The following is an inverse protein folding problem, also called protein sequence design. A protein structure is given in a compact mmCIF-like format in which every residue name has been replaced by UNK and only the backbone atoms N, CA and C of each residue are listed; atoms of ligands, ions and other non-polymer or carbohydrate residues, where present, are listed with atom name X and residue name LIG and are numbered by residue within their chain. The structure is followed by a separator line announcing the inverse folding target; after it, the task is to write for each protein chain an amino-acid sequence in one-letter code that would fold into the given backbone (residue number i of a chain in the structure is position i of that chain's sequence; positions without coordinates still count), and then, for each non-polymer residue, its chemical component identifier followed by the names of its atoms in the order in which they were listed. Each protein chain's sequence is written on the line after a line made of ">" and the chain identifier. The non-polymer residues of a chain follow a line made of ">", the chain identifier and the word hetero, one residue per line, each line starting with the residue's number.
data_IF_168434207998
#
_entry.id   IF_168434207998
#
_cell.length_a   1.000
_cell.length_b   1.000
_cell.length_c   1.000
_cell.angle_alpha   90.00
_cell.angle_beta   90.00
_cell.angle_gamma   90.00
#
_symmetry.space_group_name_H-M   'P 1'
#
loop_
_entity.id
_entity.type
_entity.pdbx_description
1 polymer ?
#
# COMPACT_ATOMS: atom_id res chain seq x y z
N UNK A 1 -23.36 2.13 -25.98
CA UNK A 1 -23.88 0.78 -26.21
C UNK A 1 -23.64 0.47 -25.45
N UNK A 2 -24.16 -0.56 -24.51
CA UNK A 2 -23.84 -0.82 -23.02
C UNK A 2 -23.99 -2.73 -23.75
N UNK A 3 -22.92 -3.40 -23.20
CA UNK A 3 -23.18 -5.35 -23.26
C UNK A 3 -22.94 -5.25 -21.83
N UNK A 4 -24.00 -5.76 -21.12
CA UNK A 4 -23.10 -6.65 -19.85
C UNK A 4 -22.85 -8.08 -19.93
N UNK A 5 -22.00 -8.37 -19.63
CA UNK A 5 -21.47 -9.63 -19.44
C UNK A 5 -21.99 -10.64 -18.05
N UNK A 6 -22.62 -11.52 -18.27
CA UNK A 6 -23.88 -12.12 -17.39
C UNK A 6 -23.09 -13.36 -17.74
N UNK A 7 -22.62 -14.11 -16.58
CA UNK A 7 -22.29 -15.11 -16.16
C UNK A 7 -23.39 -16.13 -16.18
N UNK A 8 -22.94 -17.37 -17.31
CA UNK A 8 -23.74 -18.44 -16.87
C UNK A 8 -23.16 -19.21 -16.28
N UNK A 9 -23.78 -19.79 -15.60
CA UNK A 9 -24.10 -21.25 -14.62
C UNK A 9 -24.55 -21.70 -15.24
N UNK A 10 -23.86 -23.39 -15.94
CA UNK A 10 -24.28 -24.48 -16.80
C UNK A 10 -24.10 -25.49 -15.40
N UNK A 11 -25.60 -26.13 -15.48
CA UNK A 11 -25.79 -27.35 -13.91
C UNK A 11 -26.18 -27.94 -15.48
N UNK A 12 -25.23 -29.01 -15.66
CA UNK A 12 -26.38 -30.09 -16.33
C UNK A 12 -26.58 -31.41 -15.72
N UNK A 13 -28.15 -31.48 -15.43
CA UNK A 13 -28.81 -32.94 -15.31
C UNK A 13 -28.49 -34.02 -14.92
N UNK A 14 -29.07 -34.43 -13.90
CA UNK A 14 -29.53 -35.23 -13.43
C UNK A 14 -29.45 -36.72 -14.19
N UNK A 15 -29.05 -37.46 -14.32
CA UNK A 15 -29.95 -38.74 -14.53
C UNK A 15 -29.93 -39.90 -13.34
N UNK A 16 -31.82 -40.17 -13.39
CA UNK A 16 -31.81 -41.24 -11.91
C UNK A 16 -31.45 -42.71 -12.30
N UNK A 17 -30.67 -43.16 -11.93
CA UNK A 17 -30.31 -44.71 -11.88
C UNK A 17 -30.75 -45.74 -10.44
N UNK A 18 -31.90 -46.40 -10.95
CA UNK A 18 -32.21 -47.33 -9.98
C UNK A 18 -31.41 -48.08 -9.69
N UNK A 19 -30.87 -48.65 -8.79
CA UNK A 19 -29.87 -49.75 -8.45
C UNK A 19 -31.13 -50.42 -7.27
N UNK A 20 -31.03 -51.88 -7.74
CA UNK A 20 -32.06 -52.83 -6.82
C UNK A 20 -31.19 -52.74 -5.39
N UNK A 21 -31.74 -52.96 -4.50
CA UNK A 21 -31.33 -53.68 -3.36
C UNK A 21 -30.96 -54.73 -3.19
N UNK A 22 -29.97 -55.09 -3.41
CA UNK A 22 -29.28 -56.50 -2.70
C UNK A 22 -28.84 -56.51 -1.52
N UNK A 23 -29.53 -56.98 -0.38
CA UNK A 23 -29.50 -57.26 1.17
C UNK A 23 -28.47 -57.67 1.34
N UNK A 24 -26.86 -57.47 1.65
CA UNK A 24 -26.13 -58.11 2.85
C UNK A 24 -25.91 -57.31 3.96
N UNK A 25 -26.76 -57.95 5.23
CA UNK A 25 -26.34 -57.27 6.84
C UNK A 25 -24.62 -57.51 6.79
N UNK A 26 -24.03 -56.30 6.93
CA UNK A 26 -22.88 -55.95 7.65
C UNK A 26 -23.30 -54.25 8.32
N UNK A 27 -22.46 -54.42 9.22
CA UNK A 27 -22.60 -53.33 10.20
C UNK A 27 -22.08 -51.89 9.81
N UNK A 28 -23.49 -51.32 9.24
CA UNK A 28 -23.26 -49.85 9.01
C UNK A 28 -22.84 -48.83 10.07
N UNK A 29 -22.66 -48.89 11.23
CA UNK A 29 -22.22 -48.19 12.27
C UNK A 29 -20.87 -47.95 12.28
N UNK A 30 -19.76 -49.60 12.03
CA UNK A 30 -18.89 -49.33 12.40
C UNK A 30 -18.26 -48.42 10.94
N UNK A 31 -18.83 -48.90 9.52
CA UNK A 31 -18.39 -47.91 8.41
C UNK A 31 -18.48 -46.66 8.42
N UNK A 32 -19.39 -45.83 9.23
CA UNK A 32 -20.04 -44.94 9.45
C UNK A 32 -19.04 -43.95 10.34
N UNK A 33 -18.80 -44.78 11.38
CA UNK A 33 -17.80 -43.99 11.97
C UNK A 33 -16.23 -43.68 11.03
N UNK A 34 -15.77 -44.82 11.09
CA UNK A 34 -14.49 -44.51 10.08
C UNK A 34 -14.94 -43.81 9.13
N UNK A 35 -15.75 -43.57 8.46
CA UNK A 35 -16.32 -42.30 7.34
C UNK A 35 -16.13 -40.92 7.97
N UNK A 36 -16.56 -40.94 9.14
CA UNK A 36 -16.38 -39.58 9.75
C UNK A 36 -15.39 -39.48 10.42
N UNK A 37 -14.64 -40.47 10.90
CA UNK A 37 -13.17 -39.82 11.54
C UNK A 37 -12.47 -39.56 10.20
N UNK A 38 -12.41 -40.20 9.26
CA UNK A 38 -11.49 -39.81 8.07
C UNK A 38 -12.19 -38.37 7.22
N UNK A 39 -13.40 -38.16 7.29
CA UNK A 39 -14.13 -36.84 7.05
C UNK A 39 -12.95 -35.68 8.14
N UNK A 40 -13.27 -36.02 9.66
CA UNK A 40 -12.99 -34.97 10.78
C UNK A 40 -11.39 -34.91 10.40
N UNK A 41 -10.29 -36.31 10.37
CA UNK A 41 -9.03 -36.24 9.93
C UNK A 41 -8.81 -35.70 8.46
N UNK A 42 -9.16 -35.85 7.77
CA UNK A 42 -9.26 -34.84 6.54
C UNK A 42 -9.76 -33.71 6.72
N UNK A 43 -10.89 -33.03 7.78
CA UNK A 43 -11.19 -31.75 7.78
C UNK A 43 -10.17 -30.88 8.52
N UNK A 44 -9.76 -31.87 9.25
CA UNK A 44 -8.82 -31.01 10.59
C UNK A 44 -7.09 -31.54 10.03
N UNK A 45 -7.19 -32.41 8.89
CA UNK A 45 -5.85 -31.60 7.98
C UNK A 45 -5.60 -30.69 7.49
N UNK A 46 -6.72 -30.88 6.34
CA UNK A 46 -6.95 -28.96 5.29
C UNK A 46 -7.19 -27.91 6.31
N UNK A 47 -7.28 -27.60 7.73
CA UNK A 47 -7.68 -27.11 8.60
C UNK A 47 -6.03 -26.66 8.94
N UNK A 48 -5.13 -27.69 9.21
CA UNK A 48 -3.87 -27.53 9.84
C UNK A 48 -2.96 -26.95 8.60
N UNK A 49 -3.30 -28.10 7.49
CA UNK A 49 -2.59 -27.96 5.85
C UNK A 49 -2.33 -26.74 4.56
N UNK A 50 -3.48 -26.08 4.92
CA UNK A 50 -3.55 -24.88 3.92
C UNK A 50 -2.29 -24.17 3.97
N UNK A 51 -1.08 -25.12 3.14
CA UNK A 51 -0.04 -24.08 2.94
C UNK A 51 -0.82 -22.85 2.07
N UNK A 52 -0.23 -21.73 1.92
CA UNK A 52 -0.49 -20.37 1.24
C UNK A 52 -0.02 -20.45 0.29
N UNK A 53 -0.37 -21.23 -0.81
CA UNK A 53 0.28 -21.28 -1.96
C UNK A 53 -0.28 -20.01 -3.40
N UNK A 54 0.67 -19.35 -2.74
CA UNK A 54 0.13 -17.68 -3.78
C UNK A 54 0.29 -18.19 -5.57
N UNK A 55 -0.29 -18.47 -6.08
CA UNK A 55 0.13 -18.31 -7.42
C UNK A 55 0.26 -16.92 -8.06
N UNK A 56 1.70 -16.60 -8.37
CA UNK A 56 2.01 -15.12 -8.86
C UNK A 56 1.99 -15.14 -10.16
N UNK A 57 1.11 -14.43 -10.94
CA UNK A 57 0.67 -14.69 -12.70
C UNK A 57 1.63 -12.87 -12.83
N UNK A 58 2.42 -13.22 -13.51
CA UNK A 58 3.21 -12.33 -14.23
C UNK A 58 2.64 -12.88 -16.20
N UNK A 59 1.97 -11.50 -16.92
CA UNK A 59 1.70 -11.87 -18.38
C UNK A 59 1.01 -12.93 -18.27
N UNK A 60 -0.14 -13.50 -17.36
CA UNK A 60 -0.90 -14.50 -17.43
C UNK A 60 -0.22 -15.41 -17.35
N UNK A 61 1.14 -16.12 -16.82
CA UNK A 61 1.78 -17.34 -16.80
C UNK A 61 2.19 -17.05 -15.09
N UNK A 62 1.86 -18.27 -14.64
CA UNK A 62 2.02 -18.44 -13.45
C UNK A 62 4.05 -18.68 -13.23
N UNK A 63 4.44 -18.33 -12.07
CA UNK A 63 5.66 -18.01 -11.68
C UNK A 63 6.03 -18.66 -10.53
N UNK A 64 6.79 -19.89 -10.67
CA UNK A 64 7.00 -20.80 -9.20
C UNK A 64 8.30 -19.94 -8.79
N UNK A 65 8.01 -19.15 -7.68
CA UNK A 65 9.29 -18.83 -7.26
C UNK A 65 9.57 -20.04 -6.24
N UNK A 66 10.71 -20.51 -5.89
CA UNK A 66 11.08 -20.98 -4.66
C UNK A 66 11.65 -19.88 -3.42
N UNK A 67 11.13 -20.37 -1.91
CA UNK A 67 11.35 -19.38 -0.92
C UNK A 67 10.45 -18.40 -1.09
N UNK A 68 9.03 -18.75 -1.69
CA UNK A 68 7.65 -17.11 -1.59
C UNK A 68 7.37 -17.45 -0.47
N UNK A 69 7.31 -18.50 0.51
CA UNK A 69 6.94 -19.43 1.75
C UNK A 69 8.02 -18.11 2.71
N UNK A 70 9.03 -17.32 2.60
CA UNK A 70 10.08 -16.11 3.28
C UNK A 70 9.43 -14.83 3.38
N UNK A 71 8.65 -14.46 2.35
CA UNK A 71 8.08 -13.67 1.87
C UNK A 71 7.05 -13.01 2.78
N UNK A 72 6.70 -11.62 3.05
CA UNK A 72 5.48 -11.11 3.91
C UNK A 72 4.42 -11.11 2.99
N UNK A 73 3.35 -11.63 2.76
CA UNK A 73 1.96 -11.83 1.89
C UNK A 73 1.54 -10.63 1.47
N UNK A 74 1.04 -10.31 0.27
CA UNK A 74 0.61 -9.10 0.40
C UNK A 74 -0.78 -8.65 0.84
N UNK A 75 -1.29 -7.63 0.88
CA UNK A 75 -3.19 -7.67 0.62
C UNK A 75 -3.79 -8.29 2.44
N UNK A 76 -3.19 -8.05 3.41
CA UNK A 76 -3.35 -8.48 4.97
C UNK A 76 -4.05 -7.41 5.16
N UNK A 77 -5.36 -7.64 5.33
CA UNK A 77 -5.92 -5.94 5.98
C UNK A 77 -5.74 -6.02 7.27
N UNK A 78 -5.23 -4.81 7.99
CA UNK A 78 -4.18 -4.85 8.64
C UNK A 78 -4.68 -3.12 9.11
N UNK A 79 -4.89 -1.87 8.55
CA UNK A 79 -4.53 -0.65 9.18
C UNK A 79 -5.51 0.37 8.21
N UNK A 80 -6.04 0.94 8.61
CA UNK A 80 -7.05 1.70 7.84
C UNK A 80 -7.49 3.13 8.51
N UNK A 81 -6.74 3.68 8.40
CA UNK A 81 -6.98 5.04 8.86
C UNK A 81 -7.51 6.37 8.30
N UNK A 82 -8.62 5.82 7.67
CA UNK A 82 -9.41 6.94 6.85
C UNK A 82 -9.69 7.97 7.41
N UNK A 83 -9.23 9.16 6.46
CA UNK A 83 -10.33 10.41 6.70
C UNK A 83 -10.98 11.07 5.93
N UNK A 84 -12.01 11.51 6.54
CA UNK A 84 -13.01 11.78 5.67
C UNK A 84 -13.72 13.25 5.49
N UNK A 85 -14.10 13.90 4.37
CA UNK A 85 -14.23 14.88 3.96
C UNK A 85 -15.94 14.86 3.08
N UNK A 86 -17.51 14.42 3.98
CA UNK A 86 -18.36 14.17 3.05
C UNK A 86 -18.71 14.46 2.56
N UNK A 87 -19.44 16.17 2.83
CA UNK A 87 -19.80 17.50 2.23
C UNK A 87 -19.02 17.04 0.73
N UNK A 88 -17.87 17.13 0.26
CA UNK A 88 -16.83 17.40 -0.76
C UNK A 88 -16.47 15.46 -1.39
N UNK A 89 -17.40 14.63 -0.99
CA UNK A 89 -17.37 13.47 -1.13
C UNK A 89 -15.69 12.55 -1.63
N UNK A 90 -15.24 12.99 -0.29
CA UNK A 90 -13.32 12.61 0.06
C UNK A 90 -13.28 11.57 0.52
N UNK A 91 -12.61 10.71 0.40
CA UNK A 91 -11.46 10.14 1.23
C UNK A 91 -10.20 10.24 1.31
N UNK A 92 -9.51 10.13 2.21
CA UNK A 92 -8.02 9.98 2.38
C UNK A 92 -7.40 8.81 3.43
N UNK A 93 -6.77 8.09 3.40
CA UNK A 93 -5.74 7.28 4.09
C UNK A 93 -4.50 8.36 4.40
N UNK A 94 -4.51 8.11 5.92
CA UNK A 94 -3.37 8.27 6.71
C UNK A 94 -2.42 6.83 6.82
N UNK A 95 -1.54 7.03 5.30
CA UNK A 95 -0.06 5.92 5.51
C UNK A 95 0.81 6.16 6.77
N UNK A 96 1.16 5.44 7.79
CA UNK A 96 2.38 6.21 8.49
C UNK A 96 3.56 5.96 7.80
N UNK A 97 4.02 7.29 8.14
CA UNK A 97 6.05 7.64 7.54
C UNK A 97 5.59 7.81 5.93
N UNK A 98 4.29 7.78 5.29
CA UNK A 98 4.01 8.49 4.19
C UNK A 98 3.35 10.02 4.08
N UNK A 99 3.87 10.71 4.87
CA UNK A 99 3.23 12.02 5.01
C UNK A 99 2.25 12.11 5.59
N UNK A 100 1.45 11.13 6.33
CA UNK A 100 0.40 10.82 7.61
C UNK A 100 -0.22 12.26 7.87
N UNK A 101 0.65 12.63 8.63
CA UNK A 101 0.74 14.11 9.40
C UNK A 101 -0.26 15.07 8.53
N UNK A 102 0.65 15.45 7.21
CA UNK A 102 0.37 15.97 6.44
C UNK A 102 -1.00 15.75 5.85
N UNK A 103 -1.76 14.37 5.66
CA UNK A 103 -2.60 13.97 5.29
C UNK A 103 -4.28 14.64 6.02
N UNK A 104 -3.53 14.38 7.52
CA UNK A 104 -4.40 14.62 8.24
C UNK A 104 -4.66 16.14 8.43
N UNK A 105 -3.74 17.34 8.38
CA UNK A 105 -3.87 18.29 8.57
C UNK A 105 -4.54 19.01 6.98
N UNK A 106 -4.53 18.48 6.00
CA UNK A 106 -5.08 18.93 4.74
C UNK A 106 -6.57 18.23 5.07
N UNK A 107 -7.06 16.91 5.48
CA UNK A 107 -8.34 16.60 5.54
C UNK A 107 -9.09 17.05 6.47
N UNK A 108 -8.20 17.83 7.98
CA UNK A 108 -8.83 18.32 8.60
C UNK A 108 -9.63 20.02 8.24
N UNK A 109 -8.47 20.41 7.41
CA UNK A 109 -8.86 21.92 6.57
C UNK A 109 -9.91 21.99 6.02
N UNK A 110 -10.14 20.19 5.11
CA UNK A 110 -10.95 20.12 3.95
C UNK A 110 -12.63 19.95 4.22
N UNK A 111 -12.28 19.58 5.90
CA UNK A 111 -13.82 18.84 6.51
C UNK A 111 -14.39 19.88 7.14
N UNK A 112 -13.69 20.77 7.85
CA UNK A 112 -14.25 22.24 8.16
C UNK A 112 -13.19 23.64 8.37
N UNK A 113 -12.96 24.24 6.87
CA UNK A 113 -12.25 25.41 7.00
C UNK A 113 -11.77 25.84 7.79
N UNK A 114 -13.33 27.00 8.53
CA UNK A 114 -13.97 27.91 9.72
C UNK A 114 -13.11 27.56 10.55
N UNK A 115 -13.56 26.11 11.18
CA UNK A 115 -13.12 25.31 12.29
C UNK A 115 -11.76 25.28 12.59
N UNK A 116 -10.94 25.06 11.39
CA UNK A 116 -9.55 25.32 11.28
C UNK A 116 -8.72 25.98 11.38
N UNK A 117 -9.36 27.20 11.18
CA UNK A 117 -8.79 29.00 11.35
C UNK A 117 -8.85 29.24 12.40
N UNK A 118 -10.17 28.92 12.62
CA UNK A 118 -10.49 29.37 13.84
C UNK A 118 -9.57 28.94 15.49
N UNK A 119 -8.95 27.55 15.59
CA UNK A 119 -8.01 27.16 15.93
C UNK A 119 -6.84 27.60 15.74
N UNK A 120 -6.37 28.45 14.49
CA UNK A 120 -4.96 28.71 14.29
C UNK A 120 -3.98 27.72 13.85
N UNK A 121 -4.63 26.71 13.48
CA UNK A 121 -4.38 24.90 12.86
C UNK A 121 -3.13 25.89 11.48
N UNK A 122 -2.58 24.74 11.63
CA UNK A 122 -1.49 24.44 10.16
C UNK A 122 -1.54 23.40 9.58
N UNK A 123 -1.10 23.30 8.17
CA UNK A 123 -0.61 22.18 7.37
C UNK A 123 0.91 21.72 7.99
N UNK A 124 1.67 22.13 8.94
CA UNK A 124 2.85 22.05 9.44
C UNK A 124 2.28 21.66 10.82
N UNK A 125 1.32 21.46 12.18
CA UNK A 125 1.40 21.09 12.82
C UNK A 125 1.35 19.58 12.67
N UNK A 126 2.14 19.24 14.50
CA UNK A 126 2.67 18.12 15.05
C UNK A 126 1.81 17.96 15.12
N UNK A 127 1.78 16.36 15.82
CA UNK A 127 0.89 15.03 16.35
C UNK A 127 0.64 15.51 17.78
N UNK A 128 1.50 16.95 18.50
CA UNK A 128 1.28 17.17 19.54
C UNK A 128 -0.43 18.32 19.45
N UNK A 129 -0.17 18.84 18.32
CA UNK A 129 -1.54 19.96 18.12
C UNK A 129 -3.24 19.30 18.18
N UNK A 130 -4.01 19.24 19.07
CA UNK A 130 -4.83 19.04 19.05
C UNK A 130 -5.79 18.99 18.22
N UNK A 131 -6.92 18.50 17.15
CA UNK A 131 -7.54 18.95 16.31
C UNK A 131 -8.91 18.15 16.37
N UNK A 132 -10.15 19.80 16.34
CA UNK A 132 -11.37 19.06 16.61
C UNK A 132 -11.77 17.70 15.58
N UNK A 133 -11.43 18.13 14.73
CA UNK A 133 -11.83 17.08 13.01
C UNK A 133 -11.51 15.26 13.70
N UNK A 134 -10.67 15.21 14.40
CA UNK A 134 -10.22 14.03 14.67
C UNK A 134 -11.15 13.62 16.14
N UNK A 135 -11.62 14.26 16.42
CA UNK A 135 -13.12 13.59 17.49
C UNK A 135 -13.97 13.01 16.80
N UNK A 136 -14.20 13.93 15.94
CA UNK A 136 -15.63 13.38 14.76
C UNK A 136 -15.66 12.38 14.19
N UNK A 137 -16.79 11.39 14.67
CA UNK A 137 -16.88 9.81 14.30
C UNK A 137 -16.97 9.81 12.53
N UNK A 138 -17.29 11.02 12.09
CA UNK A 138 -17.45 10.79 10.55
C UNK A 138 -16.36 10.98 9.70
N UNK A 139 -15.76 12.29 10.99
CA UNK A 139 -14.15 12.46 9.81
C UNK A 139 -13.37 10.95 9.69
N UNK A 140 -13.13 9.90 10.92
CA UNK A 140 -12.59 8.58 10.68
C UNK A 140 -13.18 7.48 10.14
N UNK A 141 -14.58 7.65 10.06
CA UNK A 141 -15.22 6.31 9.54
C UNK A 141 -15.92 6.76 8.28
N UNK A 142 -15.74 6.13 7.03
CA UNK A 142 -16.36 7.12 5.95
C UNK A 142 -17.41 5.96 6.38
N UNK A 143 -19.17 6.52 5.77
CA UNK A 143 -20.25 6.02 6.14
C UNK A 143 -20.22 5.00 4.48
N UNK A 144 -20.87 3.58 4.57
CA UNK A 144 -21.58 2.88 3.65
C UNK A 144 -22.08 3.33 2.10
N UNK A 145 -22.76 4.72 2.38
CA UNK A 145 -23.15 5.58 1.37
C UNK A 145 -22.05 6.06 0.70
N UNK A 146 -21.22 6.33 1.33
CA UNK A 146 -19.48 7.34 0.82
C UNK A 146 -19.40 6.32 0.26
N UNK A 147 -18.79 4.92 0.66
CA UNK A 147 -17.78 4.01 0.01
C UNK A 147 -18.20 3.42 -1.22
N UNK A 148 -19.99 3.58 -1.57
CA UNK A 148 -20.43 3.10 -2.96
C UNK A 148 -20.68 4.02 -3.56
N UNK A 149 -20.62 5.27 -3.00
CA UNK A 149 -20.98 6.44 -4.16
C UNK A 149 -20.04 6.63 -5.28
N UNK A 150 -20.18 6.75 -6.55
CA UNK A 150 -19.45 6.66 -8.03
C UNK A 150 -18.61 7.67 -7.83
N UNK A 151 -18.79 8.70 -7.11
CA UNK A 151 -18.09 10.05 -7.15
C UNK A 151 -17.26 10.42 -6.10
N UNK A 152 -17.31 9.25 -5.32
CA UNK A 152 -16.27 9.35 -4.38
C UNK A 152 -14.98 9.15 -4.15
N UNK A 153 -14.34 10.64 -4.78
CA UNK A 153 -12.62 10.22 -4.50
C UNK A 153 -12.02 9.81 -3.84
N UNK A 154 -11.01 9.01 -3.68
CA UNK A 154 -10.04 8.33 -2.59
C UNK A 154 -8.74 9.22 -3.26
N UNK A 155 -7.90 9.06 -1.90
CA UNK A 155 -6.57 9.45 -2.62
C UNK A 155 -5.68 9.31 -1.47
N UNK A 156 -4.29 8.73 -1.43
CA UNK A 156 -3.53 8.73 -0.54
C UNK A 156 -1.89 9.22 -0.78
N UNK A 157 -1.27 9.19 -0.08
CA UNK A 157 -0.01 10.07 0.16
C UNK A 157 0.31 8.45 0.03
N UNK A 158 1.24 8.05 -0.40
CA UNK A 158 2.38 6.90 -0.85
C UNK A 158 3.43 7.27 -0.78
N UNK A 159 4.61 6.43 -0.33
CA UNK A 159 6.15 6.46 -0.38
C UNK A 159 6.97 5.34 -0.70
N UNK A 160 7.93 5.33 -1.57
CA UNK A 160 9.00 4.41 -1.60
C UNK A 160 9.23 3.61 -0.63
N UNK A 161 8.76 2.68 -0.02
CA UNK A 161 9.32 1.59 0.74
C UNK A 161 10.41 0.94 1.50
N UNK A 162 11.28 1.59 0.78
CA UNK A 162 12.58 1.50 1.80
C UNK A 162 12.76 2.92 1.89
N UNK A 163 12.20 4.42 1.92
CA UNK A 163 12.50 5.55 2.50
C UNK A 163 11.50 5.69 3.40
N UNK A 164 10.07 5.23 3.50
CA UNK A 164 9.65 4.58 4.45
C UNK A 164 9.83 3.78 5.61
N UNK A 165 10.81 2.86 5.66
CA UNK A 165 11.67 2.11 6.40
C UNK A 165 12.38 3.13 7.18
N UNK A 166 13.50 3.23 6.20
CA UNK A 166 14.31 4.46 6.57
C UNK A 166 13.89 5.34 7.79
N UNK A 167 12.58 5.68 7.36
CA UNK A 167 12.09 7.60 7.94
C UNK A 167 11.40 6.55 9.72
N UNK A 168 10.80 5.17 9.19
CA UNK A 168 10.54 4.23 10.42
C UNK A 168 12.01 4.45 11.68
N UNK A 169 13.00 4.13 11.16
CA UNK A 169 13.92 3.44 11.80
C UNK A 169 14.63 4.55 12.73
N UNK A 170 14.55 5.95 11.84
CA UNK A 170 15.24 7.03 12.56
C UNK A 170 14.10 7.85 13.07
N UNK A 171 12.43 7.28 13.27
CA UNK A 171 12.08 8.43 14.12
C UNK A 171 11.77 7.57 15.57
N UNK A 172 12.12 5.73 15.56
CA UNK A 172 11.73 4.56 16.55
C UNK A 172 13.56 4.59 17.23
N UNK A 173 14.19 4.44 16.74
CA UNK A 173 15.72 3.72 16.83
C UNK A 173 16.72 4.83 16.97
N UNK A 174 16.38 6.13 16.24
CA UNK A 174 17.74 7.43 16.06
C UNK A 174 16.80 8.30 17.56
N UNK A 175 15.35 8.84 17.14
CA UNK A 175 15.36 9.98 17.99
C UNK A 175 14.52 9.38 19.06
N UNK A 176 13.69 8.23 19.05
CA UNK A 176 13.20 7.86 20.42
C UNK A 176 13.90 6.28 20.51
N UNK A 177 13.51 5.85 22.29
CA UNK A 177 14.04 4.53 22.51
C UNK A 177 13.13 3.20 21.98
N UNK A 178 12.56 3.32 20.82
CA UNK A 178 11.74 2.57 20.77
C UNK A 178 11.82 1.57 19.67
N UNK A 179 12.76 1.01 19.97
CA UNK A 179 13.31 0.38 18.80
C UNK A 179 13.99 -1.54 19.07
N UNK A 180 13.04 -1.87 19.67
CA UNK A 180 13.15 -3.43 20.10
C UNK A 180 13.70 -4.08 21.00
N UNK A 181 14.47 -3.24 21.70
CA UNK A 181 15.99 -3.06 22.55
C UNK A 181 17.05 -3.54 21.58
N UNK A 182 16.90 -3.10 20.28
CA UNK A 182 18.16 -3.43 19.29
C UNK A 182 18.96 -1.68 19.61
N UNK A 183 18.44 -1.44 20.25
CA UNK A 183 19.73 0.35 20.51
C UNK A 183 18.87 0.75 19.46
N UNK A 184 20.50 1.01 18.64
CA UNK A 184 20.25 1.28 17.01
C UNK A 184 20.86 0.27 15.72
N UNK A 185 20.86 -1.01 16.13
CA UNK A 185 21.60 -1.46 15.29
C UNK A 185 20.12 -2.42 14.55
N UNK A 186 20.39 -1.91 12.95
CA UNK A 186 19.73 -2.03 12.05
C UNK A 186 19.43 -3.75 11.61
N UNK A 187 19.89 -4.14 12.27
CA UNK A 187 20.22 -5.63 11.39
C UNK A 187 18.91 -6.03 12.42
N UNK A 188 19.04 -6.20 13.55
CA UNK A 188 18.30 -6.22 14.82
C UNK A 188 16.75 -5.67 14.37
N UNK A 189 16.84 -4.56 13.75
CA UNK A 189 15.54 -3.66 13.80
C UNK A 189 14.95 -4.29 12.59
N UNK A 190 15.67 -4.62 11.72
CA UNK A 190 15.19 -5.27 10.19
C UNK A 190 14.04 -6.80 10.88
N UNK A 191 15.51 -7.42 11.48
CA UNK A 191 14.49 -8.61 11.93
C UNK A 191 13.70 -8.75 12.60
N UNK A 192 13.48 -7.87 13.63
CA UNK A 192 12.09 -7.68 14.58
C UNK A 192 11.06 -7.06 13.78
N UNK A 193 11.36 -6.59 12.50
CA UNK A 193 9.76 -6.38 11.78
C UNK A 193 9.71 -7.31 11.11
N UNK A 194 10.56 -7.95 10.38
CA UNK A 194 10.36 -8.95 9.17
C UNK A 194 9.17 -10.18 10.80
N UNK A 195 10.09 -10.34 11.73
CA UNK A 195 9.82 -11.66 12.66
C UNK A 195 8.20 -11.08 12.76
N UNK A 196 8.24 -10.22 13.15
CA UNK A 196 6.26 -9.24 13.43
C UNK A 196 5.73 -9.71 12.64
N UNK A 197 5.63 -8.89 11.28
CA UNK A 197 4.97 -9.05 10.47
C UNK A 197 5.01 -10.04 10.14
N UNK A 198 5.32 -11.34 9.81
CA UNK A 198 5.59 -12.72 9.69
C UNK A 198 4.21 -13.33 10.41
N UNK A 199 4.66 -13.16 11.93
CA UNK A 199 3.80 -13.71 13.25
C UNK A 199 1.96 -13.14 12.93
N UNK A 200 1.75 -11.59 12.13
CA UNK A 200 0.69 -11.11 12.18
C UNK A 200 0.08 -11.79 10.94
N UNK A 201 0.80 -12.04 9.63
CA UNK A 201 0.70 -12.75 8.54
C UNK A 201 -0.44 -14.19 8.67
N UNK A 202 0.49 -14.62 9.21
CA UNK A 202 0.11 -16.53 10.03
C UNK A 202 -1.38 -16.26 10.73
N UNK A 203 -1.74 -15.60 11.27
CA UNK A 203 -3.05 -14.93 11.93
C UNK A 203 -4.13 -14.37 10.83
N UNK A 204 -4.08 -14.79 10.02
CA UNK A 204 -5.26 -13.89 8.83
C UNK A 204 -6.35 -13.55 9.34
N UNK A 205 -6.91 -14.14 10.29
CA UNK A 205 -8.70 -13.85 10.34
C UNK A 205 -8.84 -13.70 12.06
N UNK A 206 -7.54 -13.25 12.81
CA UNK A 206 -7.70 -12.98 14.69
C UNK A 206 -6.56 -11.92 15.03
N UNK A 207 -5.58 -11.27 14.43
CA UNK A 207 -4.83 -10.91 15.19
C UNK A 207 -6.13 -9.70 15.94
N UNK A 208 -6.11 -9.70 17.35
CA UNK A 208 -6.82 -9.09 17.86
C UNK A 208 -6.54 -7.62 18.62
N UNK A 209 -5.47 -7.39 17.93
CA UNK A 209 -4.49 -6.04 18.75
C UNK A 209 -4.03 -5.29 16.99
N UNK A 210 -3.50 -3.97 17.71
CA UNK A 210 -2.63 -3.55 16.52
C UNK A 210 -1.54 -3.62 17.51
N UNK A 211 -0.28 -3.65 16.30
CA UNK A 211 0.70 -3.22 16.89
C UNK A 211 1.42 -2.16 16.32
N UNK A 212 1.91 -1.37 17.12
CA UNK A 212 2.45 -0.08 16.65
C UNK A 212 3.56 -0.18 16.30
N UNK A 213 4.34 -0.79 15.82
CA UNK A 213 5.53 -0.89 14.93
C UNK A 213 4.79 -1.72 13.53
N UNK A 214 4.43 -2.58 13.54
CA UNK A 214 4.29 -3.27 12.54
C UNK A 214 2.53 -1.91 11.51
N UNK A 215 2.56 -1.18 12.53
CA UNK A 215 1.62 -0.10 11.95
C UNK A 215 2.70 0.59 10.72
N UNK A 216 3.47 0.90 11.44
CA UNK A 216 4.39 1.82 10.79
C UNK A 216 5.26 1.31 9.68
N UNK A 217 5.43 0.00 10.21
CA UNK A 217 6.63 -1.21 8.93
C UNK A 217 5.82 -1.75 7.99
N UNK A 218 4.93 -2.21 8.05
CA UNK A 218 3.46 -3.01 7.57
C UNK A 218 3.51 -2.75 5.62
N UNK A 219 3.39 -3.56 4.70
CA UNK A 219 3.96 -3.36 3.14
C UNK A 219 2.18 -2.47 2.81
N UNK A 220 2.48 -1.84 2.31
CA UNK A 220 1.66 -0.41 1.53
C UNK A 220 0.71 -1.32 1.20
N UNK A 221 0.42 -2.70 0.44
CA UNK A 221 -0.43 -3.25 0.58
C UNK A 221 -1.99 -3.58 1.47
N UNK A 222 -0.62 -3.44 3.11
CA UNK A 222 -1.84 -3.79 4.04
C UNK A 222 -2.19 -2.63 4.89
N UNK A 223 -2.61 -1.44 4.28
CA UNK A 223 -2.71 -0.28 4.18
C UNK A 223 -4.49 0.08 3.78
N UNK A 224 -5.12 0.92 4.41
CA UNK A 224 -6.18 1.55 3.57
C UNK A 224 -7.25 0.52 2.97
N UNK A 225 -7.30 -0.62 3.18
CA UNK A 225 -7.85 -1.70 2.59
C UNK A 225 -7.81 -1.93 0.99
N UNK A 226 -6.58 -1.46 0.35
CA UNK A 226 -6.29 -1.91 -1.02
C UNK A 226 -6.35 -3.32 -1.01
N UNK A 227 -6.54 -4.18 -0.32
CA UNK A 227 -7.31 -5.75 -0.57
C UNK A 227 -8.46 -5.70 -1.44
N UNK A 228 -9.39 -4.50 -1.42
CA UNK A 228 -10.44 -4.91 -1.81
C UNK A 228 -10.68 -3.19 -2.99
N UNK A 229 -10.35 -2.28 -3.08
CA UNK A 229 -10.62 -1.21 -3.75
C UNK A 229 -9.82 -0.50 -4.47
N UNK A 230 -8.30 -1.46 -4.04
CA UNK A 230 -6.83 -0.46 -4.71
C UNK A 230 -7.16 0.57 -6.09
N UNK A 231 -7.95 -0.01 -7.18
CA UNK A 231 -7.80 0.60 -8.42
C UNK A 231 -8.56 1.99 -8.00
N UNK A 232 -9.62 1.94 -7.42
CA UNK A 232 -10.64 3.18 -6.88
C UNK A 232 -9.62 4.35 -5.94
N UNK A 233 -8.34 4.30 -6.01
CA UNK A 233 -7.28 5.18 -5.51
C UNK A 233 -6.38 5.86 -6.35
N UNK A 234 -6.57 7.25 -5.96
CA UNK A 234 -4.74 7.90 -6.74
C UNK A 234 -4.21 7.98 -5.51
N UNK A 235 -2.96 7.16 -6.15
CA UNK A 235 -1.79 7.37 -5.21
C UNK A 235 -0.98 8.24 -5.93
N UNK A 236 -0.35 9.16 -4.53
CA UNK A 236 0.23 10.31 -4.38
C UNK A 236 1.52 10.11 -4.55
N UNK A 237 2.77 10.28 -4.89
CA UNK A 237 4.19 9.47 -4.73
C UNK A 237 4.60 10.98 -3.94
N UNK A 238 5.35 10.83 -2.76
CA UNK A 238 5.99 11.63 -2.06
C UNK A 238 7.13 11.19 -1.51
N UNK A 239 8.20 11.08 -2.61
CA UNK A 239 9.38 10.41 -2.15
C UNK A 239 10.45 11.86 -2.43
N UNK A 240 11.69 11.42 -2.30
CA UNK A 240 12.86 12.74 -1.82
C UNK A 240 13.14 13.54 -3.13
N UNK A 241 12.67 12.71 -4.20
CA UNK A 241 12.45 13.64 -5.44
C UNK A 241 11.54 14.62 -5.71
N UNK A 242 12.42 15.84 -6.20
CA UNK A 242 11.16 17.28 -6.04
C UNK A 242 9.98 17.51 -7.39
N UNK A 243 10.26 16.72 -8.38
CA UNK A 243 9.36 16.54 -9.57
C UNK A 243 8.02 15.52 -9.13
N UNK A 244 8.73 14.16 -8.74
CA UNK A 244 7.48 13.56 -7.88
C UNK A 244 6.76 14.54 -7.15
N UNK A 245 7.31 14.60 -6.45
CA UNK A 245 6.37 15.35 -5.08
C UNK A 245 5.58 16.69 -5.63
N UNK A 246 6.29 17.38 -6.47
CA UNK A 246 5.65 18.66 -7.14
C UNK A 246 4.51 18.26 -8.11
N UNK A 247 4.24 16.66 -9.00
CA UNK A 247 3.46 15.98 -9.86
C UNK A 247 2.65 15.60 -8.99
N UNK A 248 2.69 15.23 -7.87
CA UNK A 248 1.98 14.36 -6.63
C UNK A 248 0.84 15.71 -6.05
N UNK A 249 1.57 16.95 -5.92
CA UNK A 249 0.60 18.15 -5.30
C UNK A 249 0.09 18.56 -6.20
N UNK A 250 -0.19 18.79 -7.60
CA UNK A 250 -0.39 19.26 -8.59
C UNK A 250 -2.00 18.41 -8.73
N UNK A 251 -1.80 16.87 -8.80
CA UNK A 251 -2.61 15.72 -9.11
C UNK A 251 -3.30 16.02 -8.11
N UNK A 252 -3.31 16.32 -6.34
CA UNK A 252 -4.01 16.61 -5.16
C UNK A 252 -4.94 17.69 -5.79
N UNK A 253 -3.93 18.32 -6.01
CA UNK A 253 -4.78 19.64 -6.61
C UNK A 253 -5.81 20.04 -7.46
N UNK A 254 -5.79 19.18 -8.16
CA UNK A 254 -6.82 18.91 -9.37
C UNK A 254 -7.50 18.18 -9.16
N UNK A 255 -7.73 17.32 -7.91
CA UNK A 255 -8.60 16.49 -7.22
C UNK A 255 -9.32 17.70 -6.68
N UNK A 256 -8.92 18.02 -5.70
CA UNK A 256 -9.33 19.18 -4.83
C UNK A 256 -10.43 20.33 -5.77
N UNK A 257 -10.00 20.81 -6.80
CA UNK A 257 -10.74 21.41 -7.61
C UNK A 257 -12.04 21.02 -8.32
N UNK A 258 -11.66 19.32 -8.65
CA UNK A 258 -12.84 18.74 -9.16
C UNK A 258 -14.12 18.28 -8.54
N UNK A 259 -13.51 18.03 -6.84
CA UNK A 259 -14.23 17.94 -5.99
C UNK A 259 -15.34 19.28 -5.05
N UNK A 260 -14.94 20.73 -6.17
CA UNK A 260 -15.89 21.91 -6.14
C UNK A 260 -15.01 22.43 -4.61
N UNK A 261 -13.69 22.06 -4.62
CA UNK A 261 -13.25 23.27 -3.56
C UNK A 261 -12.63 24.50 -4.02
N UNK A 262 -12.72 25.77 -3.18
CA UNK A 262 -12.53 27.43 -3.94
C UNK A 262 -10.73 27.34 -4.79
N UNK A 263 -10.90 27.81 -5.41
CA UNK A 263 -8.95 28.30 -6.11
C UNK A 263 -8.41 28.64 -4.85
N UNK A 264 -9.15 29.68 -4.13
CA UNK A 264 -7.65 30.10 -2.97
C UNK A 264 -7.90 28.83 -2.13
N UNK A 265 -8.54 28.56 -1.67
CA UNK A 265 -8.49 27.24 -0.64
C UNK A 265 -6.99 26.15 -0.86
N UNK A 266 -7.10 25.91 -2.51
CA UNK A 266 -6.55 24.61 -3.22
C UNK A 266 -5.32 25.79 -3.49
N UNK A 267 -5.05 26.72 -3.50
CA UNK A 267 -3.62 27.55 -4.02
C UNK A 267 -2.87 27.43 -3.00
N UNK A 268 -3.85 27.63 -1.47
CA UNK A 268 -3.13 27.48 -0.54
C UNK A 268 -2.47 26.33 -0.22
N UNK A 269 -3.34 25.19 0.07
CA UNK A 269 -3.04 23.93 0.33
C UNK A 269 -1.49 23.70 -0.38
N UNK A 270 -1.80 23.78 -2.25
CA UNK A 270 -0.74 23.68 -3.04
C UNK A 270 0.33 24.12 -2.28
N UNK A 271 0.25 25.07 -2.34
CA UNK A 271 1.64 26.44 -1.54
C UNK A 271 2.31 25.36 -0.29
N UNK A 272 1.63 25.50 0.83
CA UNK A 272 1.77 25.45 1.73
C UNK A 272 2.47 23.76 1.97
N UNK A 273 1.78 22.72 1.19
CA UNK A 273 2.32 21.71 0.85
C UNK A 273 3.45 21.63 0.49
N UNK A 274 4.06 22.19 -0.66
CA UNK A 274 5.09 22.55 -1.44
C UNK A 274 6.45 23.39 -0.62
N UNK A 275 5.96 23.79 0.90
CA UNK A 275 6.99 24.68 1.22
C UNK A 275 6.99 23.73 2.63
N UNK A 276 6.19 22.47 2.92
CA UNK A 276 6.53 22.23 4.13
C UNK A 276 7.29 21.08 4.12
N UNK A 277 8.92 21.28 4.48
CA UNK A 277 9.80 20.13 5.20
C UNK A 277 9.14 20.38 6.88
N UNK A 278 8.28 19.11 6.93
CA UNK A 278 7.73 19.23 8.54
C UNK A 278 8.88 19.42 9.93
N UNK A 279 8.93 19.26 10.59
CA UNK A 279 9.96 19.02 11.91
C UNK A 279 11.12 17.98 12.27
N UNK A 280 10.11 16.63 10.90
CA UNK A 280 10.25 15.71 10.65
C UNK A 280 11.00 15.11 9.73
N UNK A 281 11.09 16.15 8.34
CA UNK A 281 11.80 15.96 7.29
C UNK A 281 13.38 15.63 7.57
N UNK A 282 13.93 14.12 7.45
CA UNK A 282 14.74 14.32 7.25
C UNK A 282 15.90 14.05 6.40
N UNK A 283 15.25 14.19 5.08
CA UNK A 283 16.00 14.06 3.91
C UNK A 283 17.28 14.44 3.45
N UNK A 284 17.91 15.55 4.32
CA UNK A 284 19.09 16.11 4.54
C UNK A 284 19.95 15.63 5.85
N UNK A 285 19.27 14.59 6.39
CA UNK A 285 20.30 14.64 7.87
C UNK A 285 21.44 13.62 8.01
N UNK A 286 22.30 13.68 8.48
CA UNK A 286 23.20 12.46 8.18
C UNK A 286 23.65 11.42 8.71
N UNK A 287 22.40 11.18 9.98
CA UNK A 287 21.83 9.96 10.47
C UNK A 287 21.15 9.21 8.68
N UNK A 288 19.99 9.69 7.98
CA UNK A 288 19.42 9.22 6.63
C UNK A 288 20.51 8.85 6.03
N UNK A 289 21.72 9.52 5.98
CA UNK A 289 22.87 9.05 4.98
C UNK A 289 23.26 8.12 5.03
N UNK A 290 23.74 7.72 6.55
CA UNK A 290 24.15 6.86 7.28
C UNK A 290 23.37 5.29 7.39
N UNK A 291 22.06 5.49 7.22
CA UNK A 291 20.86 4.89 7.13
C UNK A 291 20.37 4.00 6.25
N UNK A 292 20.75 5.03 4.84
CA UNK A 292 20.39 4.36 3.52
C UNK A 292 21.73 3.40 3.38
N UNK A 293 23.24 4.32 3.66
CA UNK A 293 24.31 3.12 3.78
C UNK A 293 23.79 1.90 4.32
N UNK A 294 23.95 1.64 5.43
CA UNK A 294 23.68 0.68 5.54
C UNK A 294 22.79 -0.11 5.39
N UNK A 295 21.37 0.62 4.70
CA UNK A 295 20.99 -0.79 3.40
C UNK A 295 21.46 -1.20 2.84
N UNK A 296 22.59 -0.03 1.76
CA UNK A 296 23.17 -0.67 0.23
C UNK A 296 24.09 -1.79 0.68
N UNK A 297 24.52 -1.43 1.91
CA UNK A 297 26.04 -2.16 2.08
C UNK A 297 26.15 -3.40 2.83
N UNK A 298 24.83 -3.45 3.26
CA UNK A 298 24.41 -4.45 4.48
C UNK A 298 23.60 -5.62 3.40
N UNK A 299 24.08 -6.63 3.27
CA UNK A 299 23.50 -8.11 2.24
C UNK A 299 22.19 -8.39 3.20
N UNK A 300 22.53 -8.60 4.54
CA UNK A 300 21.01 -9.29 5.52
C UNK A 300 19.92 -8.07 5.60
N UNK A 301 20.35 -7.14 5.65
CA UNK A 301 19.03 -6.05 5.42
C UNK A 301 18.58 -5.68 4.42
N UNK A 302 19.07 -5.79 3.35
CA UNK A 302 18.50 -6.12 2.17
C UNK A 302 17.70 -7.37 1.78
N UNK A 303 17.80 -8.17 2.22
CA UNK A 303 17.48 -9.15 1.81
C UNK A 303 15.91 -9.43 2.98
N UNK A 304 16.04 -8.90 3.89
CA UNK A 304 14.74 -8.62 4.96
C UNK A 304 13.84 -8.22 4.47
N UNK A 305 14.63 -6.65 4.00
CA UNK A 305 13.67 -5.73 3.22
C UNK A 305 13.33 -6.15 2.03
N UNK A 306 13.75 -7.04 1.33
CA UNK A 306 12.98 -7.45 0.09
C UNK A 306 12.24 -8.65 0.18
N UNK A 307 11.71 -9.29 1.56
CA UNK A 307 10.56 -10.25 2.00
C UNK A 307 9.50 -9.32 2.57
N UNK A 308 10.29 -8.14 3.12
CA UNK A 308 8.92 -7.46 3.51
C UNK A 308 8.46 -6.55 2.35
N UNK A 309 8.94 -6.06 1.73
CA UNK A 309 8.30 -5.03 1.00
C UNK A 309 8.32 -5.21 -0.80
N UNK A 310 8.86 -6.52 -1.28
CA UNK A 310 8.50 -6.96 -2.70
C UNK A 310 7.67 -6.53 -3.48
N UNK A 311 6.18 -6.84 -2.82
CA UNK A 311 4.97 -6.99 -3.47
C UNK A 311 4.51 -5.56 -3.45
N UNK A 312 5.06 -4.29 -2.52
CA UNK A 312 4.91 -3.28 -2.53
C UNK A 312 5.47 -2.77 -4.11
N UNK A 313 6.56 -2.85 -4.70
CA UNK A 313 7.24 -2.55 -5.78
C UNK A 313 6.14 -3.56 -6.95
N UNK A 314 6.59 -4.49 -7.51
CA UNK A 314 5.38 -5.14 -8.12
C UNK A 314 4.16 -5.08 -8.49
N UNK A 315 3.52 -3.61 -7.36
CA UNK A 315 2.37 -3.65 -7.55
C UNK A 315 1.96 -1.83 -7.74
N UNK A 316 3.08 -1.56 -7.30
CA UNK A 316 3.55 0.17 -7.78
C UNK A 316 3.97 0.25 -9.03
N UNK A 317 4.35 -0.77 -10.06
CA UNK A 317 4.94 -0.87 -11.00
C UNK A 317 3.97 -1.19 -11.80
N UNK A 318 2.74 -1.26 -12.14
CA UNK A 318 1.52 -1.91 -12.87
C UNK A 318 0.54 -0.36 -13.22
N UNK A 319 0.79 0.38 -11.84
CA UNK A 319 0.20 1.86 -11.70
C UNK A 319 0.88 2.86 -12.05
N UNK A 320 2.17 3.08 -12.04
CA UNK A 320 3.30 4.17 -12.41
C UNK A 320 4.43 2.99 -12.93
N UNK A 321 4.53 3.24 -14.72
CA UNK A 321 5.58 2.78 -15.31
C UNK A 321 6.78 3.64 -14.96
N UNK A 322 7.02 4.64 -14.58
CA UNK A 322 8.21 5.74 -14.11
C UNK A 322 8.99 5.38 -12.99
N UNK A 323 8.45 4.59 -11.90
CA UNK A 323 8.74 4.46 -10.98
C UNK A 323 10.16 3.21 -11.14
N UNK A 324 10.02 1.94 -11.95
CA UNK A 324 10.73 0.94 -12.78
C UNK A 324 11.80 1.82 -13.43
N UNK A 325 12.19 3.13 -13.68
CA UNK A 325 13.21 3.93 -14.35
C UNK A 325 13.93 4.77 -13.03
N UNK A 326 13.21 5.29 -12.40
CA UNK A 326 13.80 5.78 -10.67
C UNK A 326 14.77 5.05 -10.16
N UNK A 327 14.26 3.79 -10.09
CA UNK A 327 15.22 2.92 -8.89
C UNK A 327 16.39 2.17 -9.97
N UNK A 328 16.17 2.84 -11.22
CA UNK A 328 17.59 1.97 -11.78
C UNK A 328 18.61 3.36 -12.38
N UNK A 329 18.65 4.69 -12.06
CA UNK A 329 18.95 5.75 -11.82
C UNK A 329 19.13 6.48 -10.79
N UNK A 330 18.73 5.97 -9.65
CA UNK A 330 19.11 6.78 -7.83
C UNK A 330 19.71 5.66 -6.98
N UNK A 331 20.70 5.91 -7.11
CA UNK A 331 21.45 5.45 -5.36
C UNK A 331 20.58 4.02 -5.09
N UNK A 332 20.27 2.59 -5.02
CA UNK A 332 19.79 1.39 -4.34
C UNK A 332 20.46 0.25 -5.08
N UNK A 333 21.98 0.76 -5.61
CA UNK A 333 22.55 0.34 -6.69
C UNK A 333 22.79 -1.76 -6.34
N UNK A 334 22.21 -2.17 -5.52
CA UNK A 334 22.10 -3.52 -5.21
C UNK A 334 21.03 -4.09 -5.06
N UNK A 335 20.05 -3.64 -4.67
CA UNK A 335 18.18 -4.14 -5.11
C UNK A 335 18.40 -4.15 -5.67
N UNK A 336 17.87 -3.29 -6.55
CA UNK A 336 18.06 -2.87 -8.48
C UNK A 336 18.96 -3.84 -9.33
N UNK A 337 19.89 -4.53 -8.80
CA UNK A 337 20.44 -5.23 -9.81
C UNK A 337 20.16 -6.45 -9.59
N UNK A 338 19.72 -7.01 -8.85
CA UNK A 338 19.01 -8.33 -8.92
C UNK A 338 17.74 -7.89 -9.79
N UNK A 339 17.12 -7.32 -9.59
CA UNK A 339 15.88 -6.97 -10.41
C UNK A 339 16.31 -6.46 -11.89
N UNK A 340 17.83 -5.92 -12.45
CA UNK A 340 17.97 -5.51 -13.51
C UNK A 340 18.24 -6.44 -14.37
N UNK A 341 18.72 -7.82 -13.66
CA UNK A 341 18.94 -9.10 -14.21
C UNK A 341 17.52 -9.79 -14.65
N UNK A 342 16.53 -9.25 -14.00
CA UNK A 342 15.11 -10.10 -13.90
C UNK A 342 13.93 -9.02 -15.13
N UNK A 343 14.37 -7.85 -14.77
CA UNK A 343 13.97 -6.80 -15.67
C UNK A 343 14.08 -6.58 -16.89
N UNK A 344 15.73 -6.66 -17.39
CA UNK A 344 16.34 -6.38 -18.76
C UNK A 344 16.03 -7.61 -19.68
N UNK A 345 15.73 -8.75 -18.89
CA UNK A 345 15.19 -9.92 -20.00
C UNK A 345 13.84 -9.83 -20.68
N UNK A 346 12.93 -8.82 -19.48
CA UNK A 346 12.06 -8.55 -20.25
C UNK A 346 11.50 -7.44 -20.46
N UNK A 347 11.87 -6.20 -20.04
CA UNK A 347 11.37 -5.20 -20.37
C UNK A 347 12.82 -4.22 -21.47
N UNK A 348 13.05 -3.26 -22.50
CA UNK A 348 13.88 -2.80 -23.04
C UNK A 348 13.82 -1.41 -22.61
N UNK A 349 14.54 -1.05 -20.85
CA UNK A 349 14.25 -0.05 -20.55
C UNK A 349 15.24 1.53 -21.46
N UNK A 350 15.79 0.96 -22.10
CA UNK A 350 16.34 1.88 -23.07
C UNK A 350 15.11 2.22 -23.91
N UNK A 351 14.53 1.66 -24.86
CA UNK A 351 13.30 1.84 -25.20
C UNK A 351 12.45 2.57 -24.69
N UNK A 352 12.37 2.13 -23.08
CA UNK A 352 11.23 2.67 -22.73
C UNK A 352 11.59 4.68 -22.17
N UNK A 353 12.49 4.23 -22.09
CA UNK A 353 12.91 5.87 -21.75
C UNK A 353 13.00 6.73 -23.29
N UNK A 354 13.06 6.27 -24.29
CA UNK A 354 13.20 6.73 -25.86
C UNK A 354 11.95 7.57 -25.82
N UNK A 355 11.08 6.58 -25.97
CA UNK A 355 9.64 6.38 -26.00
C UNK A 355 8.95 7.45 -25.31
N UNK A 356 8.92 7.69 -24.11
CA UNK A 356 8.87 9.02 -22.82
C UNK A 356 9.42 10.10 -23.27
N UNK A 357 10.54 10.11 -23.85
CA UNK A 357 11.56 11.40 -24.35
C UNK A 357 10.47 11.68 -25.66
N UNK A 358 10.79 11.01 -26.39
CA UNK A 358 9.82 11.41 -27.72
C UNK A 358 7.95 11.82 -27.40
N UNK A 359 7.89 11.10 -26.95
CA UNK A 359 5.99 11.91 -26.09
C UNK A 359 6.41 13.23 -25.44
N UNK A 360 7.63 12.98 -24.81
CA UNK A 360 7.86 14.65 -24.17
C UNK A 360 7.89 15.83 -25.15
N UNK A 361 8.81 15.22 -26.16
CA UNK A 361 9.30 16.21 -27.62
C UNK A 361 8.11 15.83 -28.66
N UNK A 362 6.76 15.23 -28.81
CA UNK A 362 5.85 15.68 -29.43
C UNK A 362 4.43 16.32 -28.03
N UNK A 363 4.74 16.13 -26.70
CA UNK A 363 3.86 17.88 -25.90
C UNK A 363 4.52 18.51 -26.43
N UNK A 364 5.84 18.64 -26.19
CA UNK A 364 6.26 20.33 -26.55
C UNK A 364 6.16 20.82 -28.08
N UNK A 365 5.94 20.16 -28.56
CA UNK A 365 5.44 20.24 -30.36
C UNK A 365 3.79 21.40 -30.38
N UNK A 366 3.27 21.19 -29.36
CA UNK A 366 1.75 21.95 -29.16
C UNK A 366 1.72 23.19 -28.73
N UNK A 367 1.70 24.46 -29.15
CA UNK A 367 1.37 25.84 -28.29
C UNK A 367 3.25 26.65 -28.25
N UNK A 368 3.42 26.77 -29.37
CA UNK A 368 4.25 28.06 -29.77
C UNK A 368 3.62 28.78 -30.93
N UNK A 369 2.54 28.81 -31.21
CA UNK A 369 2.54 29.84 -32.91
C UNK A 369 1.03 30.37 -32.09
N UNK A 370 1.14 31.65 -31.62
CA UNK A 370 -0.01 32.55 -31.52
C UNK A 370 0.25 33.78 -30.02
N UNK A 371 1.75 33.91 -30.11
CA UNK A 371 1.42 35.70 -29.58
C UNK A 371 2.69 36.39 -30.50
N UNK A 372 2.33 37.69 -31.06
CA UNK A 372 3.60 38.91 -31.26
C UNK A 372 4.11 39.71 -30.22
#
# INVERSE_FOLDING_TARGET
>A
MASAIQTYFWNKNAGYQRMDTVGTGRDYKQYCCIFLTISACLGIYGYFYYENEYTIYVDGKVVNFTGVEDFIPPFVSYYHEFLVAPKSKLISCAIPKSMSQLTINIMCLLYDEHSFSAENNSLNDTWTTERKCQEESQFRNPSQQLLNDPDTVRFAFIRDPIQRFVSLYLDKCIHTDFCFNCNKDMRCFVQSIYETLRNISDYRHGFEGLDMMAEHAAPLSWMCNFDKDLEKWHLLMMGSDFEERKSSILHLANILKRQGFNETLVDKIQKDTMGGETAHSTHTSSHREEAERQIRDDPYIRDLLHKIYFFDYIRTDADSPKLVCSLVEGEVIHMAKDMEDIVDEQYDCDLIAQEVVDEMKENEKLDFEGFE
#
